data_IF_489098682480
#
_entry.id   IF_489098682480
#
_cell.length_a   1.000
_cell.length_b   1.000
_cell.length_c   1.000
_cell.angle_alpha   90.00
_cell.angle_beta   90.00
_cell.angle_gamma   90.00
#
_symmetry.space_group_name_H-M   'P 1'
#
loop_
_entity.id
_entity.type
_entity.pdbx_description
1 polymer ?
#
# COMPACT_ATOMS: atom_id res chain seq x y z
N UNK A 1 -17.64 -20.41 21.67
CA UNK A 1 -16.40 -20.13 20.24
C UNK A 1 -16.89 -18.99 19.57
N UNK A 2 -16.02 -18.13 19.77
CA UNK A 2 -16.01 -16.82 19.33
C UNK A 2 -15.97 -16.50 17.99
N UNK A 3 -17.55 -16.42 17.17
CA UNK A 3 -17.45 -16.53 15.74
C UNK A 3 -16.74 -14.96 15.15
N UNK A 4 -16.78 -14.19 16.07
CA UNK A 4 -16.24 -12.43 15.61
C UNK A 4 -14.91 -11.93 15.70
N UNK A 5 -13.69 -13.21 15.60
CA UNK A 5 -12.38 -12.95 16.07
C UNK A 5 -12.01 -13.15 14.58
N UNK A 6 -12.57 -13.13 13.26
CA UNK A 6 -11.52 -12.80 12.10
C UNK A 6 -10.88 -11.94 11.91
N UNK A 7 -9.73 -11.67 13.10
CA UNK A 7 -8.93 -10.94 12.60
C UNK A 7 -7.82 -10.62 11.52
N UNK A 8 -7.81 -11.69 10.54
CA UNK A 8 -7.15 -11.89 9.75
C UNK A 8 -6.14 -12.74 10.35
N UNK A 9 -5.34 -12.47 11.34
CA UNK A 9 -3.72 -13.06 11.65
C UNK A 9 -4.15 -14.30 12.16
N UNK A 10 -5.31 -14.96 12.85
CA UNK A 10 -5.74 -15.94 13.17
C UNK A 10 -6.69 -16.85 12.49
N UNK A 11 -6.84 -16.85 11.38
CA UNK A 11 -7.62 -18.01 10.92
C UNK A 11 -6.70 -18.76 9.44
N UNK A 12 -6.99 -19.27 8.94
CA UNK A 12 -6.58 -20.27 7.67
C UNK A 12 -5.84 -19.67 7.02
N UNK A 13 -5.01 -20.59 6.41
CA UNK A 13 -3.52 -19.55 5.65
C UNK A 13 -4.21 -19.61 4.13
N UNK A 14 -5.48 -20.16 3.60
CA UNK A 14 -6.18 -20.01 2.39
C UNK A 14 -6.74 -18.54 2.62
N UNK A 15 -7.32 -18.06 3.75
CA UNK A 15 -8.30 -16.92 3.80
C UNK A 15 -7.51 -15.63 3.98
N UNK A 16 -6.07 -15.91 4.60
CA UNK A 16 -4.88 -15.01 5.00
C UNK A 16 -4.39 -14.61 3.31
N UNK A 17 -4.24 -15.70 2.90
CA UNK A 17 -3.84 -15.59 1.52
C UNK A 17 -4.93 -14.37 0.33
N UNK A 18 -5.83 -15.01 0.76
CA UNK A 18 -7.00 -14.19 -0.31
C UNK A 18 -6.92 -12.87 0.17
N UNK A 19 -6.68 -12.59 1.80
CA UNK A 19 -6.80 -10.98 1.86
C UNK A 19 -5.88 -10.58 1.27
N UNK A 20 -4.33 -10.78 1.27
CA UNK A 20 -3.37 -10.70 0.85
C UNK A 20 -3.35 -10.21 -0.73
N UNK A 21 -3.88 -11.07 -1.85
CA UNK A 21 -4.45 -10.83 -3.22
C UNK A 21 -5.35 -9.74 -2.81
N UNK A 22 -6.37 -9.72 -1.95
CA UNK A 22 -7.44 -8.79 -2.50
C UNK A 22 -6.48 -7.46 -2.17
N UNK A 23 -5.52 -6.99 -1.40
CA UNK A 23 -4.84 -5.89 -0.88
C UNK A 23 -4.04 -5.70 -1.95
N UNK A 24 -3.04 -6.21 -2.48
CA UNK A 24 -2.20 -6.33 -3.58
C UNK A 24 -3.70 -5.72 -5.22
N UNK A 25 -4.65 -6.28 -5.45
CA UNK A 25 -5.65 -5.79 -6.14
C UNK A 25 -5.70 -4.86 -6.20
N UNK A 26 -6.07 -4.18 -4.67
CA UNK A 26 -6.33 -2.37 -4.47
C UNK A 26 -4.94 -1.51 -5.26
N UNK A 27 -3.41 -2.19 -4.38
CA UNK A 27 -2.33 -1.24 -4.82
C UNK A 27 -1.81 -1.51 -6.53
N UNK A 28 -2.41 -2.66 -7.01
CA UNK A 28 -2.10 -2.61 -8.91
C UNK A 28 -2.82 -2.32 -9.51
N UNK A 29 -4.59 -2.07 -9.05
CA UNK A 29 -5.62 -1.70 -9.72
C UNK A 29 -6.07 -2.75 -10.22
N UNK A 30 -5.68 -3.60 -10.20
CA UNK A 30 -5.79 -4.92 -11.33
C UNK A 30 -7.13 -5.51 -10.72
N UNK A 31 -8.14 -6.86 -11.54
CA UNK A 31 -8.83 -8.02 -10.66
C UNK A 31 -7.97 -8.95 -9.71
N UNK A 32 -8.55 -9.28 -8.83
CA UNK A 32 -7.75 -10.10 -8.08
C UNK A 32 -7.04 -11.19 -8.63
N UNK A 33 -8.19 -11.97 -9.59
CA UNK A 33 -7.87 -13.13 -10.06
C UNK A 33 -5.98 -13.28 -11.04
N UNK A 34 -6.09 -11.82 -11.26
CA UNK A 34 -4.70 -10.97 -12.01
C UNK A 34 -3.55 -11.28 -11.18
N UNK A 35 -3.73 -11.05 -9.73
CA UNK A 35 -2.84 -10.47 -8.93
C UNK A 35 -1.84 -11.61 -8.88
N UNK A 36 -2.10 -13.08 -8.70
CA UNK A 36 -0.75 -14.41 -8.22
C UNK A 36 -0.40 -13.90 -9.57
N UNK A 37 -0.61 -14.01 -11.39
CA UNK A 37 0.60 -13.77 -12.14
C UNK A 37 1.12 -12.80 -12.76
N UNK A 38 0.51 -11.35 -12.20
CA UNK A 38 1.15 -10.32 -12.13
C UNK A 38 2.33 -10.16 -11.06
N UNK A 39 2.18 -10.83 -9.97
CA UNK A 39 3.02 -10.62 -8.55
C UNK A 39 4.13 -11.99 -9.09
N UNK A 40 4.00 -12.77 -9.54
CA UNK A 40 4.69 -13.80 -10.03
C UNK A 40 6.02 -13.46 -10.89
N UNK A 41 5.19 -12.76 -11.97
CA UNK A 41 6.11 -11.76 -13.25
C UNK A 41 7.11 -10.85 -12.48
N UNK A 42 6.81 -9.96 -11.26
CA UNK A 42 7.44 -9.45 -10.94
C UNK A 42 8.66 -9.80 -9.95
N UNK A 43 8.07 -10.73 -9.02
CA UNK A 43 9.42 -10.83 -7.92
C UNK A 43 9.30 -12.51 -7.69
N UNK A 44 8.92 -13.45 -8.43
CA UNK A 44 8.84 -14.64 -8.85
C UNK A 44 7.58 -14.97 -8.19
N UNK A 45 7.66 -16.87 -8.06
CA UNK A 45 6.11 -17.48 -7.45
C UNK A 45 6.74 -17.65 -6.07
N UNK A 46 7.87 -17.58 -5.49
CA UNK A 46 8.07 -17.80 -4.07
C UNK A 46 7.82 -16.51 -3.13
N UNK A 47 8.12 -15.63 -3.38
CA UNK A 47 8.23 -14.54 -3.23
C UNK A 47 6.80 -13.97 -2.89
N UNK A 48 6.56 -13.85 -4.16
CA UNK A 48 5.05 -13.58 -4.31
C UNK A 48 4.06 -14.12 -3.27
N UNK A 49 4.07 -15.57 -3.37
CA UNK A 49 3.33 -16.07 -2.49
C UNK A 49 3.34 -15.90 -0.52
N UNK A 50 4.65 -15.56 -0.53
CA UNK A 50 4.84 -15.06 1.15
C UNK A 50 4.55 -13.56 1.05
N UNK A 51 4.69 -12.51 0.29
CA UNK A 51 4.00 -11.39 -0.03
C UNK A 51 2.54 -11.15 0.15
N UNK A 52 1.83 -12.11 0.10
CA UNK A 52 0.47 -12.68 0.38
C UNK A 52 -0.08 -12.88 1.54
N UNK A 53 0.66 -14.07 2.13
CA UNK A 53 0.98 -14.17 3.34
C UNK A 53 0.98 -13.18 4.33
N UNK A 54 2.44 -12.03 4.26
CA UNK A 54 2.78 -11.17 4.97
C UNK A 54 1.19 -9.83 5.00
N UNK A 55 0.88 -10.10 3.52
CA UNK A 55 -0.29 -8.64 3.19
C UNK A 55 -1.51 -9.23 4.25
N UNK A 56 -1.83 -10.55 4.26
CA UNK A 56 -2.75 -10.71 3.92
C UNK A 56 -3.39 -11.05 6.16
N UNK A 57 -2.34 -10.84 6.88
CA UNK A 57 -2.38 -10.41 8.35
C UNK A 57 -2.85 -9.10 8.52
N UNK A 58 -2.58 -8.23 9.94
CA UNK A 58 -2.98 -7.75 10.06
C UNK A 58 -2.47 -6.34 9.68
N UNK A 59 -1.86 -6.25 8.89
CA UNK A 59 -1.20 -5.21 8.29
C UNK A 59 -2.21 -4.22 7.54
N UNK A 60 -2.71 -5.11 6.36
CA UNK A 60 -3.87 -3.99 5.64
C UNK A 60 -5.31 -4.63 6.17
N UNK A 61 -5.66 -5.28 7.22
CA UNK A 61 -6.87 -5.22 7.79
C UNK A 61 -7.18 -5.40 9.34
N UNK A 62 -6.31 -4.95 10.01
CA UNK A 62 -6.15 -4.81 11.75
C UNK A 62 -7.23 -3.07 11.65
N UNK A 63 -8.78 -3.13 11.92
CA UNK A 63 -9.65 -2.35 12.23
C UNK A 63 -9.42 -0.64 12.68
N UNK A 64 -8.51 -0.81 13.20
CA UNK A 64 -7.69 0.35 13.85
C UNK A 64 -7.13 1.21 13.20
N UNK A 65 -6.85 1.21 11.86
CA UNK A 65 -6.40 2.16 11.01
C UNK A 65 -7.45 1.77 9.54
N UNK A 66 -7.81 3.05 9.25
CA UNK A 66 -8.70 3.21 7.92
C UNK A 66 -7.42 2.60 6.83
N UNK A 67 -7.85 2.30 6.07
CA UNK A 67 -6.90 2.71 4.03
C UNK A 67 -6.84 3.99 3.88
N UNK A 68 -7.10 4.95 4.50
CA UNK A 68 -6.39 6.23 3.95
C UNK A 68 -5.22 6.73 5.07
N UNK A 69 -5.45 6.09 6.31
CA UNK A 69 -4.47 5.95 7.02
C UNK A 69 -3.07 5.28 6.78
N UNK A 70 -3.68 3.95 6.04
CA UNK A 70 -2.74 3.26 5.49
C UNK A 70 -2.19 3.64 4.12
N UNK A 71 -2.65 4.51 3.70
CA UNK A 71 -1.53 5.12 2.76
C UNK A 71 -1.23 6.11 3.17
N UNK A 72 -1.23 7.01 3.76
CA UNK A 72 -0.45 7.81 4.41
C UNK A 72 1.26 7.29 5.26
N UNK A 73 0.99 5.99 5.99
CA UNK A 73 2.29 5.53 6.87
C UNK A 73 2.65 5.08 5.16
N UNK A 74 2.60 4.29 4.14
CA UNK A 74 2.89 3.19 3.11
C UNK A 74 4.05 4.82 2.53
N UNK A 75 2.95 5.65 1.68
CA UNK A 75 3.70 6.75 1.16
C UNK A 75 4.48 7.41 2.23
N UNK A 76 4.90 7.80 2.90
CA UNK A 76 5.56 8.56 4.18
C UNK A 76 7.06 7.10 3.98
N UNK A 77 6.40 6.24 4.29
CA UNK A 77 7.78 5.06 4.46
C UNK A 77 8.60 4.93 3.25
N UNK A 78 7.88 4.75 2.56
CA UNK A 78 8.43 4.87 0.85
C UNK A 78 9.38 6.19 0.56
N UNK A 79 8.86 7.15 0.48
CA UNK A 79 9.51 8.42 0.38
C UNK A 79 10.76 8.43 1.52
N UNK A 80 10.71 8.15 2.64
CA UNK A 80 11.55 7.99 3.65
C UNK A 80 12.55 7.29 2.94
N UNK A 81 12.67 6.02 2.76
CA UNK A 81 13.89 5.14 1.79
C UNK A 81 14.31 5.88 0.54
N UNK A 82 13.49 6.79 -0.11
CA UNK A 82 14.02 7.48 -1.68
C UNK A 82 12.90 6.54 -2.76
N UNK A 83 12.44 5.79 -2.77
CA UNK A 83 11.39 4.64 -3.25
C UNK A 83 11.19 6.12 -3.82
N UNK A 84 10.92 5.53 -5.33
CA UNK A 84 10.16 5.86 -6.40
C UNK A 84 10.13 4.72 -7.56
N UNK A 85 9.24 5.26 -8.86
CA UNK A 85 8.92 4.69 -10.22
C UNK A 85 7.27 4.01 -9.71
N UNK A 86 7.09 2.71 -9.84
CA UNK A 86 6.20 2.42 -9.91
C UNK A 86 5.51 1.87 -8.38
N UNK A 87 6.27 1.71 -7.54
CA UNK A 87 6.49 1.45 -6.10
C UNK A 87 6.02 2.65 -5.50
N UNK A 88 6.38 3.77 -5.31
CA UNK A 88 5.47 4.79 -5.23
C UNK A 88 4.61 5.56 -5.88
N UNK A 89 4.24 5.33 -7.46
CA UNK A 89 3.46 5.83 -7.87
C UNK A 89 1.90 5.26 -7.99
N UNK A 90 2.39 3.83 -7.94
CA UNK A 90 0.79 2.43 -7.32
C UNK A 90 0.38 3.38 -6.19
N UNK A 91 1.21 3.73 -5.11
CA UNK A 91 0.64 4.00 -3.79
C UNK A 91 -0.04 5.22 -3.53
N UNK A 92 0.49 6.23 -4.41
CA UNK A 92 0.04 7.48 -5.08
C UNK A 92 -1.28 7.33 -5.27
N UNK A 93 -1.47 6.69 -6.37
CA UNK A 93 -2.87 6.17 -6.74
C UNK A 93 -4.01 5.88 -6.23
N UNK A 94 -3.29 4.43 -5.55
CA UNK A 94 -4.68 4.15 -4.28
C UNK A 94 -4.56 5.15 -3.17
N UNK A 95 -3.93 6.10 -2.59
CA UNK A 95 -4.17 7.23 -1.84
C UNK A 95 -5.24 8.07 -2.22
N UNK A 96 -5.21 8.52 -3.89
CA UNK A 96 -6.44 9.08 -4.14
C UNK A 96 -7.52 8.41 -4.21
N UNK A 97 -7.65 7.35 -4.25
CA UNK A 97 -8.80 6.23 -4.29
C UNK A 97 -9.22 5.58 -2.78
N UNK A 98 -8.16 6.46 -1.72
CA UNK A 98 -8.44 6.36 -0.36
C UNK A 98 -8.97 7.44 -0.23
N UNK A 99 -9.11 8.78 -0.82
CA UNK A 99 -9.38 10.16 -0.31
C UNK A 99 -8.41 11.13 -0.10
N UNK A 100 -7.58 10.63 -0.26
CA UNK A 100 -6.05 11.51 -0.83
C UNK A 100 -6.25 12.90 -1.60
N UNK A 101 -6.58 13.51 -1.83
CA UNK A 101 -6.88 13.86 -2.96
C UNK A 101 -5.37 15.21 -2.80
N UNK A 102 -5.36 15.79 -4.35
CA UNK A 102 -4.15 16.05 -4.71
C UNK A 102 -3.93 17.49 -3.61
N UNK A 103 -4.41 18.36 -2.91
CA UNK A 103 -4.36 19.35 -1.52
C UNK A 103 -3.79 18.22 -0.59
N UNK A 104 -4.59 17.10 -0.28
CA UNK A 104 -4.02 16.63 1.11
C UNK A 104 -2.82 15.99 0.74
N UNK A 105 -2.40 15.24 -0.65
CA UNK A 105 -1.08 15.03 -0.62
C UNK A 105 0.28 15.66 -0.35
N UNK A 106 -0.32 17.16 -1.18
CA UNK A 106 0.66 18.28 -0.93
C UNK A 106 0.70 18.66 0.40
N UNK A 107 -0.37 18.73 1.15
CA UNK A 107 -0.10 18.80 2.61
C UNK A 107 0.88 17.77 3.44
N UNK A 108 0.58 16.23 2.94
CA UNK A 108 1.40 15.45 3.84
C UNK A 108 2.90 15.73 3.31
N UNK A 109 3.01 15.93 2.02
CA UNK A 109 4.49 15.93 1.80
C UNK A 109 4.98 17.00 2.14
N UNK A 110 4.38 18.45 2.44
CA UNK A 110 5.06 19.49 2.86
C UNK A 110 5.71 18.99 4.57
N UNK A 111 4.36 18.62 5.32
CA UNK A 111 4.68 17.96 6.12
C UNK A 111 5.99 17.01 6.71
N UNK A 112 5.84 16.34 5.68
CA UNK A 112 6.38 14.87 5.86
C UNK A 112 8.30 15.20 5.72
N UNK A 113 8.58 16.27 4.84
CA UNK A 113 9.58 16.78 4.29
C UNK A 113 10.83 17.17 5.52
N UNK A 114 9.33 17.75 6.78
CA UNK A 114 10.44 18.61 7.79
C UNK A 114 11.05 17.37 8.73
N UNK A 115 10.90 16.13 8.35
CA UNK A 115 11.64 14.93 8.82
C UNK A 115 12.49 14.02 8.14
N UNK A 116 12.03 13.93 6.76
CA UNK A 116 12.79 13.03 5.91
C UNK A 116 13.58 13.72 5.10
N UNK A 117 13.96 14.99 5.08
CA UNK A 117 14.76 15.92 4.33
C UNK A 117 13.89 16.41 2.94
N UNK A 118 14.51 17.11 2.04
CA UNK A 118 14.25 18.18 1.05
C UNK A 118 14.41 17.21 -0.15
N UNK A 119 15.26 16.15 -0.23
CA UNK A 119 16.00 15.83 -1.17
C UNK A 119 14.65 14.37 -1.65
N UNK A 120 14.43 13.86 -0.51
CA UNK A 120 13.44 12.64 -0.93
C UNK A 120 12.35 13.03 -0.84
N UNK A 121 11.67 14.12 0.01
CA UNK A 121 10.28 14.79 -0.08
C UNK A 121 9.89 15.58 -1.29
N UNK A 122 11.06 16.33 -2.04
CA UNK A 122 10.85 16.56 -3.32
C UNK A 122 10.75 16.01 -4.59
N UNK A 123 11.00 14.38 -4.38
CA UNK A 123 11.28 13.74 -5.09
C UNK A 123 10.05 13.03 -4.86
N UNK A 124 9.38 12.96 -3.81
CA UNK A 124 8.56 11.75 -3.92
C UNK A 124 6.68 13.17 -4.01
N UNK A 125 7.30 14.81 -3.50
CA UNK A 125 6.58 15.53 -4.46
C UNK A 125 6.38 15.89 -6.03
N UNK A 126 7.20 15.43 -6.75
CA UNK A 126 7.15 15.43 -8.15
C UNK A 126 6.38 13.88 -8.45
N UNK A 127 6.58 13.25 -8.14
CA UNK A 127 5.16 11.85 -8.50
C UNK A 127 4.23 12.56 -8.00
N UNK A 128 3.86 13.14 -6.89
CA UNK A 128 2.95 13.92 -6.90
C UNK A 128 1.89 14.91 -7.25
N UNK A 129 3.31 15.78 -8.23
CA UNK A 129 2.64 16.48 -9.41
C UNK A 129 2.18 15.77 -10.58
N UNK A 130 3.19 14.57 -10.76
CA UNK A 130 2.78 13.91 -12.30
C UNK A 130 1.35 13.39 -12.40
N UNK A 131 0.97 12.54 -10.75
CA UNK A 131 0.11 11.42 -10.46
C UNK A 131 -1.26 12.63 -10.16
N UNK A 132 -1.22 13.49 -9.76
CA UNK A 132 -2.82 14.18 -9.27
C UNK A 132 -2.29 15.92 -9.66
N UNK A 133 -1.61 16.47 -9.80
CA UNK A 133 -1.36 17.96 -10.12
C UNK A 133 -2.05 17.65 -11.45
#
# INVERSE_FOLDING_TARGET
>A
MNENNDTGWTDEPARRRERGIAAYARIFDVPEKDVPAAMADRVGPVFAEEAFMSAGGPAWSHPALTDRERSIVIITALAAQGATGDRLDGHIRLAQRNGLDYEALTAMMTLMTNYIGYAHGSQAMEAVERIAG
#
